data_IF_920073276145
#
_entry.id   IF_920073276145
#
_cell.length_a   1.000
_cell.length_b   1.000
_cell.length_c   1.000
_cell.angle_alpha   90.00
_cell.angle_beta   90.00
_cell.angle_gamma   90.00
#
_symmetry.space_group_name_H-M   'P 1'
#
loop_
_entity.id
_entity.type
_entity.pdbx_description
1 polymer ?
#
# COMPACT_ATOMS: atom_id res chain seq x y z
N UNK A 1 -6.75 -25.77 29.70
CA UNK A 1 -6.88 -25.72 28.12
C UNK A 1 -5.64 -25.49 26.67
N UNK A 2 -4.65 -25.85 26.59
CA UNK A 2 -3.64 -26.23 25.60
C UNK A 2 -4.33 -26.03 23.92
N UNK A 3 -4.57 -24.98 23.54
CA UNK A 3 -4.74 -24.66 22.05
C UNK A 3 -3.61 -25.43 21.24
N UNK A 4 -3.06 -26.54 20.95
CA UNK A 4 -2.67 -27.26 20.00
C UNK A 4 -2.89 -26.96 18.61
N UNK A 5 -1.73 -25.61 18.61
CA UNK A 5 -1.88 -24.79 17.28
C UNK A 5 -1.20 -26.13 16.26
N UNK A 6 -1.78 -26.27 15.21
CA UNK A 6 -1.32 -27.70 14.58
C UNK A 6 -0.47 -26.57 13.52
N UNK A 7 1.01 -27.44 13.42
CA UNK A 7 2.10 -26.93 12.41
C UNK A 7 1.53 -26.76 11.13
N UNK A 8 0.87 -27.23 10.47
CA UNK A 8 0.14 -27.24 9.34
C UNK A 8 -0.79 -25.66 9.04
N UNK A 9 -1.44 -25.74 10.33
CA UNK A 9 -2.06 -24.33 10.40
C UNK A 9 -0.94 -22.85 10.13
N UNK A 10 -0.20 -22.91 11.11
CA UNK A 10 1.37 -21.89 11.38
C UNK A 10 1.67 -22.10 10.34
N UNK A 11 2.02 -22.73 9.19
CA UNK A 11 2.77 -22.79 7.41
C UNK A 11 1.57 -22.68 6.73
N UNK A 12 0.27 -22.16 7.19
CA UNK A 12 -0.53 -21.63 6.13
C UNK A 12 -0.38 -20.11 5.99
N UNK A 13 -1.17 -19.88 7.69
CA UNK A 13 -0.95 -18.55 7.51
C UNK A 13 0.57 -17.60 7.18
N UNK A 14 1.50 -18.05 7.66
CA UNK A 14 2.57 -17.55 7.55
C UNK A 14 3.40 -17.71 5.82
N UNK A 15 2.48 -18.35 4.81
CA UNK A 15 2.72 -18.17 4.29
C UNK A 15 1.60 -16.98 3.65
N UNK A 16 0.41 -17.16 3.88
CA UNK A 16 -0.35 -15.99 3.34
C UNK A 16 -0.13 -14.52 3.81
N UNK A 17 0.57 -14.70 4.52
CA UNK A 17 1.20 -13.38 5.04
C UNK A 17 2.49 -13.08 4.60
N UNK A 18 3.27 -13.97 4.01
CA UNK A 18 4.52 -13.25 3.18
C UNK A 18 4.75 -12.22 2.32
N UNK A 19 3.52 -11.99 1.52
CA UNK A 19 3.78 -11.18 0.58
C UNK A 19 3.40 -9.44 1.01
N UNK A 20 2.22 -9.96 2.02
CA UNK A 20 1.96 -8.58 2.48
C UNK A 20 3.45 -8.11 3.65
N UNK A 21 3.78 -9.00 4.33
CA UNK A 21 5.26 -8.60 4.91
C UNK A 21 5.72 -8.36 4.44
N UNK A 22 6.22 -8.24 3.01
CA UNK A 22 7.41 -8.25 2.50
C UNK A 22 7.34 -6.41 1.70
N UNK A 23 5.81 -6.76 1.38
CA UNK A 23 5.33 -5.18 0.75
C UNK A 23 5.11 -4.27 2.40
N UNK A 24 5.49 -4.72 3.22
CA UNK A 24 5.25 -4.16 4.59
C UNK A 24 6.91 -3.47 4.69
N UNK A 25 8.01 -4.68 4.44
CA UNK A 25 9.22 -4.34 4.58
C UNK A 25 10.10 -3.64 3.88
N UNK A 26 9.32 -3.80 2.56
CA UNK A 26 9.96 -2.44 1.57
C UNK A 26 8.86 -1.16 1.78
N UNK A 27 7.29 -1.20 2.46
CA UNK A 27 7.60 0.06 2.48
C UNK A 27 8.56 0.99 3.40
N UNK A 28 8.99 -0.01 4.55
CA UNK A 28 9.90 0.01 5.79
C UNK A 28 10.96 0.88 5.07
N UNK A 29 11.62 0.26 3.87
CA UNK A 29 13.04 0.39 3.20
C UNK A 29 13.00 1.91 2.48
N UNK A 30 11.71 1.85 1.70
CA UNK A 30 11.15 2.93 1.09
C UNK A 30 11.27 4.14 1.67
N UNK A 31 9.66 4.45 2.91
CA UNK A 31 10.29 5.53 4.06
C UNK A 31 11.36 5.69 4.14
N UNK A 32 12.30 4.88 4.66
CA UNK A 32 14.00 5.51 5.27
C UNK A 32 14.70 5.89 4.26
N UNK A 33 14.60 5.24 2.67
CA UNK A 33 15.34 5.46 1.59
C UNK A 33 15.13 6.92 0.63
N UNK A 34 13.56 7.45 1.02
CA UNK A 34 12.73 8.66 0.50
C UNK A 34 12.60 9.70 1.31
N UNK A 35 13.26 9.76 2.78
CA UNK A 35 12.95 10.69 3.78
C UNK A 35 11.39 10.44 4.16
N UNK A 36 10.59 9.80 4.40
CA UNK A 36 9.37 9.46 4.56
C UNK A 36 8.52 9.09 3.79
N UNK A 37 8.91 9.48 2.00
CA UNK A 37 7.92 9.13 1.10
C UNK A 37 7.83 7.89 1.00
N UNK A 38 7.05 7.19 1.93
CA UNK A 38 6.48 5.60 1.24
C UNK A 38 5.59 5.73 0.05
N UNK A 39 5.88 4.40 -0.62
CA UNK A 39 5.15 4.54 -2.01
C UNK A 39 3.70 4.37 -1.53
N UNK A 40 3.05 5.01 -1.36
CA UNK A 40 1.29 4.39 -0.67
C UNK A 40 0.73 4.59 -2.04
N UNK A 41 0.52 4.87 -3.59
CA UNK A 41 -0.61 4.74 -4.53
C UNK A 41 0.27 3.28 -5.35
N UNK A 42 1.77 3.09 -4.85
CA UNK A 42 1.98 1.71 -6.09
C UNK A 42 1.88 0.64 -4.97
N UNK A 43 1.71 0.86 -3.68
CA UNK A 43 1.43 -0.64 -2.71
C UNK A 43 0.15 -0.89 -2.89
N UNK A 44 -0.61 0.35 -2.43
CA UNK A 44 -2.58 0.29 -2.56
C UNK A 44 -2.60 -0.13 -4.20
N UNK A 45 -1.92 -0.27 -5.11
CA UNK A 45 -2.49 -0.78 -6.72
C UNK A 45 -1.96 -2.04 -6.68
N UNK A 46 -0.75 -2.51 -6.00
CA UNK A 46 -0.21 -3.60 -5.61
C UNK A 46 -1.39 -4.66 -5.01
N UNK A 47 -1.42 -3.97 -3.61
CA UNK A 47 -2.52 -4.75 -2.98
C UNK A 47 -3.74 -5.22 -3.58
N UNK A 48 -4.09 -4.15 -4.61
CA UNK A 48 -5.60 -4.32 -5.45
C UNK A 48 -5.35 -5.48 -6.18
N UNK A 49 -4.44 -5.41 -6.96
CA UNK A 49 -4.20 -6.44 -7.79
C UNK A 49 -3.66 -8.06 -7.78
N UNK A 50 -3.06 -7.93 -6.39
CA UNK A 50 -2.65 -9.20 -5.58
C UNK A 50 -3.00 -9.61 -4.47
N UNK A 51 -4.13 -9.39 -4.37
CA UNK A 51 -4.88 -9.54 -2.42
C UNK A 51 -6.47 -9.12 -2.70
N UNK A 52 -6.41 -10.20 -1.61
CA UNK A 52 -8.19 -10.48 -1.62
C UNK A 52 -8.88 -9.05 -0.83
N UNK A 53 -9.85 -8.00 -0.80
CA UNK A 53 -10.21 -6.82 -0.51
C UNK A 53 -9.83 -6.63 1.02
N UNK A 54 -9.91 -7.66 2.18
CA UNK A 54 -9.78 -7.62 3.43
C UNK A 54 -8.39 -7.90 3.85
N UNK A 55 -7.21 -8.38 3.05
CA UNK A 55 -5.78 -8.41 3.28
C UNK A 55 -5.35 -7.22 2.55
N UNK A 56 -6.02 -6.27 1.93
CA UNK A 56 -5.15 -5.13 0.72
C UNK A 56 -5.37 -4.09 1.33
N UNK A 57 -6.87 -4.12 2.62
CA UNK A 57 -7.07 -3.10 3.05
C UNK A 57 -6.12 -3.51 4.30
N UNK A 58 -6.25 -4.29 5.11
CA UNK A 58 -5.20 -4.64 6.48
C UNK A 58 -3.53 -4.06 5.99
N UNK A 59 -3.28 -4.72 4.73
CA UNK A 59 -1.84 -4.32 4.01
C UNK A 59 -1.77 -2.86 4.16
N UNK A 60 -2.43 -2.00 3.65
CA UNK A 60 -2.57 -0.77 3.21
C UNK A 60 -2.26 0.10 4.58
N UNK A 61 -3.52 -0.19 5.73
CA UNK A 61 -3.42 0.28 7.08
C UNK A 61 -2.22 0.10 8.11
N UNK A 62 -1.69 -1.23 7.61
CA UNK A 62 -0.12 -1.19 8.35
C UNK A 62 1.04 -0.93 7.92
N UNK A 63 1.17 -0.43 6.51
CA UNK A 63 2.17 0.21 5.98
C UNK A 63 2.01 2.01 6.34
N UNK A 64 0.61 2.06 6.19
CA UNK A 64 1.05 3.19 6.55
C UNK A 64 0.69 3.41 8.04
N UNK A 65 0.64 2.86 9.55
CA UNK A 65 0.92 2.38 11.19
C UNK A 65 2.64 2.45 10.78
N UNK A 66 3.16 2.01 9.80
CA UNK A 66 4.69 1.81 10.26
C UNK A 66 5.55 2.53 9.24
N UNK A 67 4.98 3.79 8.71
CA UNK A 67 4.92 4.87 8.21
C UNK A 67 4.54 5.65 9.15
N UNK A 68 3.74 6.19 10.18
CA UNK A 68 3.50 7.13 10.79
C UNK A 68 4.45 6.61 12.23
N UNK A 69 4.71 5.35 12.89
CA UNK A 69 6.07 5.55 13.47
C UNK A 69 6.93 5.43 13.30
N UNK A 70 7.75 5.62 12.18
CA UNK A 70 9.08 5.49 11.43
C UNK A 70 9.39 6.98 11.86
N UNK A 71 7.99 8.01 11.08
CA UNK A 71 8.22 9.30 11.26
C UNK A 71 8.29 9.98 12.81
N UNK A 72 7.61 9.89 13.44
CA UNK A 72 7.46 9.97 15.47
C UNK A 72 9.12 9.91 16.38
N UNK A 73 9.09 8.16 15.74
CA UNK A 73 9.88 7.25 16.75
C UNK A 73 11.40 7.30 16.19
N UNK A 74 11.17 7.61 14.95
CA UNK A 74 12.85 7.08 14.45
C UNK A 74 13.52 8.76 13.64
N UNK A 75 12.48 9.04 13.18
CA UNK A 75 12.78 10.66 12.47
C UNK A 75 12.43 12.05 13.48
N UNK A 76 12.08 11.83 14.51
CA UNK A 76 11.62 12.15 15.50
C UNK A 76 10.69 14.02 14.65
N UNK A 77 9.68 12.95 14.29
CA UNK A 77 8.70 14.26 14.22
C UNK A 77 7.81 15.06 14.88
N UNK A 78 7.81 16.35 15.03
CA UNK A 78 7.28 16.97 16.38
C UNK A 78 5.76 16.64 16.69
N UNK A 79 5.62 16.07 18.06
CA UNK A 79 4.03 15.95 18.59
C UNK A 79 3.00 16.95 18.48
N UNK A 80 2.90 17.87 17.33
CA UNK A 80 1.54 18.24 17.15
C UNK A 80 0.40 18.07 16.68
N UNK A 81 -1.13 18.89 17.19
CA UNK A 81 -1.90 18.13 16.31
C UNK A 81 -2.26 18.38 15.25
N UNK A 82 -1.15 19.38 14.71
CA UNK A 82 -0.66 19.43 12.53
C UNK A 82 -0.22 17.98 12.40
N UNK A 83 0.75 17.60 13.15
CA UNK A 83 1.22 16.51 12.56
C UNK A 83 0.43 15.22 12.62
N UNK A 84 0.11 14.99 13.35
CA UNK A 84 -1.00 13.97 13.61
C UNK A 84 -2.15 14.10 12.34
N UNK A 85 -2.51 15.31 12.52
CA UNK A 85 -3.51 15.56 11.23
C UNK A 85 -2.90 15.12 9.87
N UNK A 86 -1.58 15.57 9.68
CA UNK A 86 -0.87 15.23 8.65
C UNK A 86 -1.17 13.59 8.18
N UNK A 87 -0.49 13.09 9.48
CA UNK A 87 -0.82 11.84 9.58
C UNK A 87 -2.19 10.90 9.12
N UNK A 88 -3.26 11.48 9.33
CA UNK A 88 -4.41 11.12 9.06
C UNK A 88 -4.64 11.36 7.85
N UNK A 89 -4.06 12.47 7.33
CA UNK A 89 -4.62 12.78 5.48
C UNK A 89 -4.13 11.46 4.75
N UNK A 90 -2.80 11.33 5.12
CA UNK A 90 -1.99 10.52 4.54
C UNK A 90 -2.74 9.05 3.98
N UNK A 91 -2.94 8.85 5.49
CA UNK A 91 -3.81 7.69 5.97
C UNK A 91 -5.35 7.42 4.61
N UNK A 92 -5.93 8.09 4.94
CA UNK A 92 -6.92 8.62 4.13
C UNK A 92 -6.79 8.93 3.00
N UNK A 93 -5.89 8.97 2.39
CA UNK A 93 -5.93 9.73 0.75
C UNK A 93 -5.04 8.25 0.32
N UNK A 94 -4.19 7.38 1.22
CA UNK A 94 -3.91 6.34 0.93
C UNK A 94 -5.36 4.63 0.40
N UNK A 95 -6.05 5.29 1.71
CA UNK A 95 -7.20 4.32 1.25
C UNK A 95 -8.09 4.87 -0.49
N UNK A 96 -8.13 5.94 -0.61
CA UNK A 96 -9.02 6.67 -1.64
C UNK A 96 -8.31 6.28 -2.76
N UNK A 97 -6.81 5.75 -2.97
CA UNK A 97 -6.19 5.67 -4.26
C UNK A 97 -6.17 3.62 -4.08
N UNK A 98 -6.80 3.07 -3.11
CA UNK A 98 -6.70 1.94 -3.15
C UNK A 98 -8.03 1.65 -3.73
N UNK A 99 -9.19 2.27 -2.96
CA UNK A 99 -10.67 2.21 -3.64
C UNK A 99 -10.80 2.35 -5.44
N UNK A 100 -9.50 2.95 -5.49
CA UNK A 100 -9.94 3.63 -7.17
C UNK A 100 -9.12 2.52 -7.52
N UNK A 101 -8.19 1.98 -7.46
CA UNK A 101 -7.13 0.59 -7.50
C UNK A 101 -8.09 -0.10 -7.83
N UNK A 102 -8.74 -1.01 -7.08
CA UNK A 102 -9.64 -2.01 -6.75
C UNK A 102 -10.66 -1.93 -8.19
N UNK A 103 -11.55 -0.61 -7.81
CA UNK A 103 -12.59 -0.45 -8.85
C UNK A 103 -12.19 -0.39 -10.38
N UNK A 104 -11.05 0.01 -10.72
CA UNK A 104 -10.31 0.12 -12.03
C UNK A 104 -9.57 -1.49 -12.58
N UNK A 105 -9.65 -2.40 -11.44
CA UNK A 105 -8.67 -3.88 -11.64
C UNK A 105 -9.76 -4.51 -11.56
N UNK A 106 -10.84 -4.58 -10.60
CA UNK A 106 -11.87 -5.29 -10.34
C UNK A 106 -12.41 -6.32 -11.65
N UNK A 107 -12.34 -8.00 -11.69
CA UNK A 107 -12.50 -8.92 -12.59
C UNK A 107 -12.15 -8.08 -14.25
N UNK A 108 -11.26 -8.00 -14.13
CA UNK A 108 -10.42 -7.75 -15.49
C UNK A 108 -9.26 -8.45 -15.50
N UNK A 109 -8.90 -8.56 -17.13
CA UNK A 109 -7.39 -9.20 -17.13
C UNK A 109 -6.51 -7.71 -16.56
N UNK A 110 -5.48 -8.06 -16.20
CA UNK A 110 -4.38 -7.55 -15.65
C UNK A 110 -3.23 -6.79 -16.97
N UNK A 111 -4.04 -6.10 -18.12
CA UNK A 111 -2.96 -5.71 -18.93
C UNK A 111 -2.00 -4.52 -18.98
N UNK A 112 -0.54 -4.33 -18.94
CA UNK A 112 0.12 -3.08 -18.76
C UNK A 112 -0.53 -2.14 -18.80
N UNK A 113 -1.03 -1.69 -19.61
CA UNK A 113 -2.14 -0.25 -19.89
C UNK A 113 -2.97 -0.47 -18.70
N UNK A 114 -3.75 -1.08 -18.47
CA UNK A 114 -4.71 -1.09 -17.45
C UNK A 114 -4.41 -0.55 -15.78
N UNK A 115 -3.16 -1.33 -15.63
CA UNK A 115 -1.92 -1.24 -14.74
C UNK A 115 -1.52 0.29 -14.83
N UNK A 116 -0.88 0.87 -15.62
CA UNK A 116 -0.59 2.23 -15.55
C UNK A 116 -1.80 3.25 -15.40
N UNK A 117 -3.06 2.99 -15.96
CA UNK A 117 -3.93 3.32 -15.87
C UNK A 117 -4.15 3.70 -14.54
N UNK A 118 -4.69 2.30 -13.71
CA UNK A 118 -5.08 2.31 -12.34
C UNK A 118 -3.33 2.92 -11.20
N UNK A 119 -2.61 2.83 -11.67
CA UNK A 119 -1.48 3.32 -11.34
C UNK A 119 -1.69 5.50 -10.97
N UNK A 120 -1.85 5.86 -12.94
CA UNK A 120 -2.11 7.25 -13.07
C UNK A 120 -3.06 7.80 -12.11
N UNK A 121 -4.33 7.40 -12.17
CA UNK A 121 -5.96 7.19 -11.54
C UNK A 121 -5.88 7.55 -10.45
N UNK A 122 -5.13 6.55 -9.83
CA UNK A 122 -4.95 6.03 -8.32
C UNK A 122 -4.29 7.29 -7.65
N UNK A 123 -3.02 7.76 -8.43
CA UNK A 123 -2.27 8.55 -7.59
C UNK A 123 -2.94 10.04 -8.03
N UNK A 124 -3.65 10.34 -9.02
CA UNK A 124 -4.60 11.76 -9.13
C UNK A 124 -5.42 11.53 -7.82
N UNK A 125 -6.42 10.33 -7.77
CA UNK A 125 -7.11 10.37 -6.74
C UNK A 125 -6.74 10.46 -4.84
N UNK A 126 -5.64 10.26 -5.05
CA UNK A 126 -4.25 10.28 -3.55
C UNK A 126 -3.63 11.57 -3.50
N UNK A 127 -3.66 12.62 -4.84
CA UNK A 127 -3.09 13.64 -3.99
C UNK A 127 -4.45 14.29 -4.39
N UNK A 128 -5.73 14.77 -4.96
CA UNK A 128 -7.02 14.84 -4.41
C UNK A 128 -7.53 15.20 -3.57
N UNK A 129 -7.19 13.80 -3.10
CA UNK A 129 -7.98 13.41 -1.89
C UNK A 129 -6.46 14.30 -0.39
N UNK A 130 -5.55 14.33 -0.82
CA UNK A 130 -4.47 14.83 -0.09
C UNK A 130 -4.65 16.55 0.16
N UNK A 131 -4.69 16.97 -1.33
CA UNK A 131 -5.33 18.40 -1.21
C UNK A 131 -6.77 18.65 -0.23
N UNK A 132 -7.73 17.93 -0.73
CA UNK A 132 -9.22 17.98 0.01
C UNK A 132 -9.35 18.19 1.26
N UNK A 133 -8.53 17.16 2.10
CA UNK A 133 -8.66 16.93 3.47
C UNK A 133 -7.67 17.94 3.93
N UNK A 134 -6.78 18.08 3.45
CA UNK A 134 -5.69 19.26 3.97
C UNK A 134 -6.07 20.70 3.80
N UNK A 135 -7.25 21.36 3.17
CA UNK A 135 -8.03 22.23 2.72
C UNK A 135 -8.88 22.04 3.92
N UNK A 136 -9.80 21.06 4.07
CA UNK A 136 -10.81 20.84 5.23
C UNK A 136 -10.60 21.07 6.62
N UNK A 137 -8.98 21.03 6.73
CA UNK A 137 -8.05 20.54 7.88
C UNK A 137 -7.92 22.35 8.51
N UNK A 138 -7.35 22.89 7.43
CA UNK A 138 -6.85 23.92 7.66
C UNK A 138 -5.08 23.77 7.54
N UNK A 139 -4.77 23.11 6.79
CA UNK A 139 -3.75 22.70 6.91
C UNK A 139 -2.68 23.27 5.83
N UNK A 140 -1.45 23.87 6.66
CA UNK A 140 -0.54 24.52 5.41
C UNK A 140 0.20 23.54 4.49
N UNK A 141 0.05 23.19 3.23
CA UNK A 141 0.33 22.20 2.16
C UNK A 141 1.64 23.21 1.56
N UNK A 142 2.55 22.09 0.93
CA UNK A 142 3.12 22.42 0.39
C UNK A 142 3.15 22.07 -0.89
N UNK A 143 2.43 21.97 -2.04
CA UNK A 143 1.42 21.53 -2.71
C UNK A 143 2.56 21.86 -4.14
N UNK A 144 3.30 21.58 -4.57
CA UNK A 144 4.33 22.30 -5.80
C UNK A 144 4.14 21.42 -6.51
N UNK A 145 4.78 21.53 -8.22
CA UNK A 145 4.81 20.58 -9.02
C UNK A 145 6.13 19.89 -8.68
N UNK A 146 7.12 20.45 -8.43
CA UNK A 146 8.19 19.47 -7.79
C UNK A 146 8.38 18.35 -6.97
N UNK A 147 6.97 18.68 -5.79
CA UNK A 147 6.94 17.59 -4.66
C UNK A 147 6.03 16.66 -5.30
N UNK A 148 5.27 16.99 -5.94
CA UNK A 148 3.94 15.97 -6.83
C UNK A 148 4.86 15.03 -7.98
N UNK A 149 6.07 15.63 -8.56
CA UNK A 149 6.54 15.11 -9.78
C UNK A 149 7.24 14.10 -8.71
N UNK A 150 8.03 14.39 -7.74
CA UNK A 150 8.76 13.42 -7.05
C UNK A 150 7.78 11.79 -6.80
N UNK A 151 6.38 12.48 -5.67
CA UNK A 151 5.92 11.55 -5.33
C UNK A 151 5.73 10.51 -6.55
N UNK A 152 4.94 10.87 -7.66
CA UNK A 152 5.00 9.96 -9.18
C UNK A 152 5.98 9.54 -9.58
N UNK A 153 7.24 9.76 -9.58
CA UNK A 153 8.19 9.25 -9.43
C UNK A 153 8.54 8.11 -8.92
N UNK A 154 8.65 8.37 -7.42
CA UNK A 154 8.79 7.35 -6.35
C UNK A 154 7.86 6.24 -6.22
N UNK A 155 6.43 6.54 -6.27
CA UNK A 155 5.16 5.47 -7.04
C UNK A 155 5.42 4.32 -7.94
N UNK A 156 6.18 5.69 -9.40
CA UNK A 156 5.92 4.66 -10.40
C UNK A 156 7.20 3.69 -10.31
N UNK A 157 8.29 4.31 -9.56
CA UNK A 157 9.76 3.20 -9.96
C UNK A 157 9.40 1.92 -8.73
N UNK A 158 9.20 2.39 -7.67
CA UNK A 158 8.29 1.16 -6.61
C UNK A 158 7.62 0.66 -7.74
N UNK A 159 6.38 0.63 -8.06
CA UNK A 159 5.17 -0.07 -8.73
C UNK A 159 6.05 -0.95 -9.99
N UNK A 160 7.26 -0.56 -10.64
CA UNK A 160 7.62 -0.99 -12.17
C UNK A 160 8.52 -1.91 -11.45
N UNK A 161 9.16 -1.73 -10.24
CA UNK A 161 10.12 -2.62 -9.20
C UNK A 161 9.46 -4.19 -8.68
N UNK A 162 8.07 -3.83 -7.86
CA UNK A 162 7.43 -4.95 -7.41
C UNK A 162 6.60 -5.40 -8.02
N UNK A 163 6.00 -5.34 -9.01
CA UNK A 163 4.88 -5.84 -9.82
C UNK A 163 5.46 -7.25 -10.51
N UNK A 164 6.57 -6.73 -11.57
CA UNK A 164 7.70 -8.01 -12.11
C UNK A 164 7.77 -9.04 -11.14
N UNK A 165 8.08 -8.56 -9.78
CA UNK A 165 8.99 -9.12 -8.56
C UNK A 165 7.95 -10.11 -8.27
N UNK A 166 6.51 -9.81 -8.43
CA UNK A 166 5.57 -10.82 -7.73
C UNK A 166 5.21 -11.15 -8.44
N UNK A 167 5.22 -10.97 -9.88
CA UNK A 167 5.35 -12.30 -10.96
C UNK A 167 5.80 -13.75 -11.11
N UNK A 168 7.76 -12.78 -11.00
CA UNK A 168 8.37 -13.78 -10.58
C UNK A 168 8.02 -14.67 -9.11
N UNK A 169 8.03 -14.28 -7.65
CA UNK A 169 7.53 -14.95 -6.85
C UNK A 169 6.64 -16.07 -7.34
N UNK A 170 5.26 -14.98 -7.96
CA UNK A 170 4.29 -16.50 -8.41
C UNK A 170 4.52 -17.28 -8.69
N UNK A 171 5.37 -17.12 -9.84
CA UNK A 171 6.32 -18.64 -10.74
C UNK A 171 7.11 -19.07 -9.71
N UNK A 172 7.93 -18.65 -8.68
CA UNK A 172 8.70 -19.56 -7.94
C UNK A 172 8.26 -20.39 -6.86
N UNK A 173 6.78 -19.96 -6.11
CA UNK A 173 6.23 -20.12 -4.94
C UNK A 173 4.94 -20.50 -5.12
N UNK A 174 4.17 -20.93 -6.24
CA UNK A 174 2.92 -21.36 -6.60
C UNK A 174 2.24 -21.40 -4.98
N UNK A 175 2.39 -22.55 -4.59
CA UNK A 175 2.28 -22.82 -3.10
C UNK A 175 1.72 -21.65 -1.85
N UNK A 176 2.48 -20.32 -2.40
CA UNK A 176 2.35 -19.21 -1.63
C UNK A 176 1.26 -18.28 -2.07
N UNK A 177 0.96 -18.22 -3.10
CA UNK A 177 -0.58 -17.14 -3.42
C UNK A 177 -1.52 -18.56 -3.81
N UNK A 178 -1.67 -19.09 -3.99
CA UNK A 178 -2.88 -20.38 -4.33
C UNK A 178 -3.82 -21.02 -3.24
N UNK A 179 -3.66 -20.26 -2.28
CA UNK A 179 -4.76 -20.15 -1.63
C UNK A 179 -6.06 -19.23 -1.44
N UNK A 180 -5.93 -18.05 -1.93
CA UNK A 180 -7.30 -17.15 -1.46
C UNK A 180 -8.41 -17.55 -2.42
N UNK A 181 -8.22 -18.34 -3.50
CA UNK A 181 -9.08 -19.20 -4.83
C UNK A 181 -9.87 -19.79 -3.96
N UNK A 182 -10.14 -20.74 -3.62
CA UNK A 182 -11.02 -21.88 -2.92
C UNK A 182 -11.87 -21.69 -1.48
N UNK A 183 -12.36 -20.15 -1.41
CA UNK A 183 -13.43 -20.34 -0.25
C UNK A 183 -14.30 -19.21 -0.86
N UNK A 184 -14.90 -19.03 -2.45
CA UNK A 184 -15.84 -18.23 -2.78
C UNK A 184 -16.88 -19.21 -3.52
N UNK A 185 -17.20 -20.69 -3.52
CA UNK A 185 -17.98 -21.57 -3.73
C UNK A 185 -17.84 -23.00 -2.51
N UNK A 186 -18.97 -22.48 -2.00
CA UNK A 186 -19.72 -23.31 -0.69
C UNK A 186 -20.79 -22.41 -0.43
#
# INVERSE_FOLDING_TARGET
MTIAIHPRLMRAVAISYAWPTLLGLVAFVGALASACATPFVALAVLAAVTMSPRTAWQAVAVIWLINQMLGFIVLGFPHTAQTFAWGGVIGLSAGVALVIARKLTANRAQTPTRLLCALAISFIGYEAGIFAFANVLGLTCPFTPAVIAQIALNDGLWFALLYPLHLVMRKLTPGWFNRTVARGHA
#
